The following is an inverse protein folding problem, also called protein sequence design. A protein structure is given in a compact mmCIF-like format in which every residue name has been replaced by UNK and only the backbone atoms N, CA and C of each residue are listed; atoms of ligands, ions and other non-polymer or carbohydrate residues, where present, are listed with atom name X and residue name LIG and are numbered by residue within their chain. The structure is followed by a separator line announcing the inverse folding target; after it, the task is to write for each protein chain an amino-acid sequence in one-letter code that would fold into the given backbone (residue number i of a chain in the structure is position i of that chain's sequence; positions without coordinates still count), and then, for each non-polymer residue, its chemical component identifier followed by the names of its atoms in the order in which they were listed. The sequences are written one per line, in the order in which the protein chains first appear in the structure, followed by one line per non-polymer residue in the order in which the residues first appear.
data_IF_887588694244
#
_entry.id   IF_887588694244
#
_cell.length_a   1.000
_cell.length_b   1.000
_cell.length_c   1.000
_cell.angle_alpha   90.00
_cell.angle_beta   90.00
_cell.angle_gamma   90.00
#
_symmetry.space_group_name_H-M   'P 1'
#
loop_
_entity.id
_entity.type
_entity.pdbx_description
1 polymer ?
#
# COMPACT_ATOMS: atom_id res chain seq x y z
N UNK A 1 13.85 -68.33 2.47
CA UNK A 1 13.45 -66.85 2.84
C UNK A 1 13.09 -66.81 4.25
N UNK A 2 14.25 -66.12 4.54
CA UNK A 2 14.37 -65.89 5.88
C UNK A 2 13.52 -65.03 6.65
N UNK A 3 12.69 -65.40 7.65
CA UNK A 3 11.21 -64.94 8.66
C UNK A 3 11.95 -63.66 9.15
N UNK A 4 13.28 -63.65 9.29
CA UNK A 4 14.08 -62.63 9.78
C UNK A 4 14.09 -60.94 9.16
N UNK A 5 13.89 -61.13 7.71
CA UNK A 5 13.86 -60.09 6.70
C UNK A 5 11.83 -59.39 7.31
N UNK A 6 11.64 -60.18 6.73
CA UNK A 6 10.02 -60.01 7.44
C UNK A 6 9.78 -58.89 8.66
N UNK A 7 10.41 -59.51 9.94
CA UNK A 7 10.14 -58.89 11.22
C UNK A 7 11.23 -57.74 11.06
N UNK A 8 12.15 -57.70 10.59
CA UNK A 8 13.14 -56.31 9.99
C UNK A 8 12.21 -55.16 9.32
N UNK A 9 11.45 -55.64 8.19
CA UNK A 9 10.90 -54.76 7.63
C UNK A 9 9.46 -54.28 8.42
N UNK A 10 9.05 -55.17 9.21
CA UNK A 10 7.68 -54.85 10.36
C UNK A 10 8.50 -53.98 11.30
N UNK A 11 9.53 -53.86 12.02
CA UNK A 11 10.04 -53.20 12.78
C UNK A 11 10.45 -51.30 12.34
N UNK A 12 11.22 -51.63 11.08
CA UNK A 12 11.29 -50.67 10.19
C UNK A 12 9.75 -49.70 10.34
N UNK A 13 8.75 -50.23 9.79
CA UNK A 13 7.34 -49.92 9.26
C UNK A 13 6.76 -49.45 10.65
N UNK A 14 6.84 -49.89 11.71
CA UNK A 14 6.71 -49.75 13.40
C UNK A 14 7.39 -48.53 13.48
N UNK A 15 8.36 -48.18 13.41
CA UNK A 15 9.11 -46.97 13.97
C UNK A 15 8.84 -45.73 12.62
N UNK A 16 8.65 -46.28 11.89
CA UNK A 16 7.95 -44.73 10.90
C UNK A 16 7.13 -44.61 11.11
N UNK A 17 5.52 -45.16 11.46
CA UNK A 17 4.47 -44.95 11.92
C UNK A 17 4.59 -44.23 13.47
N UNK A 18 5.69 -44.78 14.10
CA UNK A 18 5.76 -44.12 15.50
C UNK A 18 6.40 -42.82 15.47
N UNK A 19 7.41 -42.83 14.55
CA UNK A 19 8.41 -41.36 14.18
C UNK A 19 6.41 -40.79 13.49
N UNK A 20 6.03 -41.10 12.55
CA UNK A 20 5.17 -40.18 11.94
C UNK A 20 3.63 -39.54 12.71
N UNK A 21 3.47 -40.04 13.87
CA UNK A 21 2.38 -40.14 14.92
C UNK A 21 2.86 -39.20 15.94
N UNK A 22 3.95 -39.47 16.03
CA UNK A 22 4.81 -38.87 16.95
C UNK A 22 5.08 -37.16 16.70
N UNK A 23 5.92 -37.03 15.60
CA UNK A 23 5.74 -35.61 14.73
C UNK A 23 4.17 -35.30 14.65
N UNK A 24 3.22 -35.86 14.14
CA UNK A 24 1.78 -35.68 14.39
C UNK A 24 1.48 -34.79 15.46
N UNK A 25 1.62 -36.16 16.50
CA UNK A 25 0.66 -35.56 17.52
C UNK A 25 1.92 -34.06 18.14
N UNK A 26 3.38 -33.83 18.11
CA UNK A 26 3.98 -32.43 18.23
C UNK A 26 3.97 -31.55 17.54
N UNK A 27 3.18 -31.93 16.31
CA UNK A 27 2.41 -30.93 15.49
C UNK A 27 1.23 -30.35 16.01
N UNK A 28 0.64 -30.75 16.51
CA UNK A 28 -1.17 -30.49 16.86
C UNK A 28 -1.30 -30.07 18.80
N UNK A 29 0.16 -30.24 19.44
CA UNK A 29 0.44 -29.81 19.97
C UNK A 29 1.42 -28.57 20.11
N UNK A 30 1.11 -27.39 20.04
CA UNK A 30 2.09 -26.67 20.43
C UNK A 30 2.13 -25.94 21.30
N UNK A 31 3.11 -27.03 21.86
CA UNK A 31 2.99 -26.50 23.51
C UNK A 31 4.28 -24.65 23.62
N UNK A 32 4.51 -24.36 22.51
CA UNK A 32 4.62 -22.98 22.93
C UNK A 32 4.36 -22.39 22.29
N UNK A 33 3.24 -21.48 23.11
CA UNK A 33 2.19 -20.03 22.86
C UNK A 33 3.19 -19.15 22.08
N UNK A 34 3.02 -18.49 21.17
CA UNK A 34 3.54 -17.25 20.51
C UNK A 34 3.06 -15.87 21.60
N UNK A 35 3.77 -15.63 22.76
CA UNK A 35 3.54 -14.51 23.48
C UNK A 35 4.59 -13.23 23.10
N UNK A 36 3.24 -12.92 22.34
CA UNK A 36 3.81 -11.05 22.21
C UNK A 36 3.87 -10.40 22.93
N UNK A 37 4.83 -9.92 23.85
CA UNK A 37 4.74 -8.85 24.37
C UNK A 37 4.92 -7.78 24.20
N UNK A 38 3.75 -6.73 23.69
CA UNK A 38 3.90 -5.73 23.03
C UNK A 38 4.99 -4.51 24.07
N UNK A 39 6.03 -3.94 24.01
CA UNK A 39 6.31 -3.10 24.65
C UNK A 39 6.86 -2.26 24.27
N UNK A 40 6.22 -1.60 23.32
CA UNK A 40 5.93 -0.33 22.52
C UNK A 40 5.43 1.08 23.45
N UNK A 41 6.81 1.74 23.66
CA UNK A 41 6.82 2.82 24.26
C UNK A 41 5.77 3.58 23.88
N UNK A 42 5.13 5.02 24.48
CA UNK A 42 4.38 5.76 24.19
C UNK A 42 4.61 6.68 23.21
N UNK A 43 3.86 6.99 21.96
CA UNK A 43 4.59 7.82 20.82
C UNK A 43 4.81 9.14 21.55
N UNK A 44 5.70 9.35 20.61
CA UNK A 44 6.36 10.96 21.16
C UNK A 44 6.59 11.82 19.69
N UNK A 45 6.00 13.47 19.82
CA UNK A 45 5.94 13.89 18.72
C UNK A 45 7.44 14.57 18.44
N UNK A 46 7.96 13.96 17.74
CA UNK A 46 9.17 14.47 17.11
C UNK A 46 9.23 16.00 16.55
N UNK A 47 8.06 16.55 15.39
CA UNK A 47 7.88 17.89 14.99
C UNK A 47 6.49 18.07 14.43
N UNK A 48 6.22 19.03 14.17
CA UNK A 48 4.57 20.07 13.66
C UNK A 48 5.12 21.07 13.12
N UNK A 49 4.56 20.54 11.77
CA UNK A 49 5.00 21.34 10.69
C UNK A 49 3.49 21.93 9.81
N UNK A 50 4.27 23.21 9.75
CA UNK A 50 2.83 24.25 9.08
C UNK A 50 2.42 23.71 7.61
N UNK A 51 0.89 23.57 7.31
CA UNK A 51 0.77 22.93 6.28
C UNK A 51 -0.06 24.20 5.51
N UNK A 52 0.00 24.57 4.22
CA UNK A 52 -0.68 25.24 3.62
C UNK A 52 -1.25 24.58 2.78
N UNK A 53 -1.58 23.74 2.41
CA UNK A 53 -2.62 22.67 1.16
C UNK A 53 -3.95 22.47 1.36
N UNK A 54 -4.43 22.96 0.47
CA UNK A 54 -5.74 22.36 0.51
C UNK A 54 -6.24 21.16 -0.59
N UNK A 55 -6.89 20.16 0.32
CA UNK A 55 -6.95 19.06 -0.33
C UNK A 55 -8.41 19.27 -0.75
N UNK A 56 -8.48 19.28 -2.33
CA UNK A 56 -9.87 19.82 -2.96
C UNK A 56 -10.11 18.85 -3.44
N UNK A 57 -9.50 16.97 -3.95
CA UNK A 57 -10.42 16.53 -4.39
C UNK A 57 -9.83 15.05 -3.57
N UNK A 58 -10.54 13.89 -4.20
CA UNK A 58 -9.78 12.63 -3.55
C UNK A 58 -10.51 11.35 -4.34
N UNK A 59 -9.97 10.11 -4.60
CA UNK A 59 -10.35 9.47 -5.36
C UNK A 59 -9.95 7.71 -4.07
N UNK A 60 -10.95 7.29 -4.28
CA UNK A 60 -10.75 5.71 -4.04
C UNK A 60 -10.79 4.43 -5.61
N UNK A 61 -9.56 4.11 -5.30
CA UNK A 61 -8.54 3.02 -6.23
C UNK A 61 -8.12 1.42 -5.62
N UNK A 62 -8.85 0.98 -6.85
CA UNK A 62 -8.73 -0.57 -6.24
C UNK A 62 -7.49 -1.20 -7.45
N UNK A 63 -6.46 -1.78 -7.26
CA UNK A 63 -5.71 -1.95 -7.96
C UNK A 63 -5.26 -3.86 -7.88
N UNK A 64 -5.22 -4.50 -9.30
CA UNK A 64 -4.62 -6.10 -8.94
C UNK A 64 -3.31 -6.25 -9.14
N UNK A 65 -1.99 -6.53 -8.53
CA UNK A 65 -0.76 -6.67 -8.61
C UNK A 65 -0.37 -8.26 -8.79
N UNK A 66 -0.16 -8.60 -9.84
CA UNK A 66 0.59 -9.77 -10.63
C UNK A 66 2.42 -10.00 -10.29
N UNK A 67 2.49 -10.02 -9.08
CA UNK A 67 4.31 -10.27 -8.78
C UNK A 67 4.17 -11.72 -8.79
N UNK A 68 5.70 -11.48 -10.18
CA UNK A 68 6.48 -13.33 -10.08
C UNK A 68 7.80 -12.67 -9.53
N UNK A 69 8.10 -13.62 -9.28
CA UNK A 69 9.94 -14.08 -9.04
C UNK A 69 10.14 -14.85 -8.89
N UNK A 70 11.14 -15.15 -10.12
CA UNK A 70 12.00 -16.47 -11.10
C UNK A 70 13.53 -16.11 -9.81
N UNK A 71 14.52 -17.12 -9.79
CA UNK A 71 15.33 -17.78 -9.16
C UNK A 71 16.47 -17.97 -10.28
N UNK A 72 16.87 -16.94 -10.85
CA UNK A 72 17.86 -17.46 -12.57
C UNK A 72 18.74 -18.56 -11.91
N UNK A 73 18.62 -19.85 -13.20
CA UNK A 73 18.82 -21.24 -13.20
C UNK A 73 18.33 -22.07 -11.93
N UNK A 74 17.07 -21.84 -11.54
CA UNK A 74 16.31 -22.78 -10.31
C UNK A 74 15.01 -22.80 -11.73
N UNK A 75 14.38 -24.24 -11.58
CA UNK A 75 12.95 -24.33 -12.38
C UNK A 75 12.03 -23.79 -11.49
N UNK A 76 10.89 -23.14 -11.86
CA UNK A 76 10.24 -22.38 -10.96
C UNK A 76 9.25 -23.45 -9.94
N UNK A 77 9.23 -24.31 -10.07
CA UNK A 77 8.53 -25.62 -9.43
C UNK A 77 9.22 -25.90 -7.86
N UNK A 78 10.48 -25.38 -8.23
CA UNK A 78 11.83 -25.65 -6.51
C UNK A 78 11.60 -24.07 -5.88
N UNK A 79 11.88 -23.18 -6.47
CA UNK A 79 12.37 -22.01 -6.50
C UNK A 79 11.21 -20.64 -6.96
N UNK A 80 10.62 -20.56 -7.57
CA UNK A 80 9.33 -20.05 -8.12
C UNK A 80 8.44 -19.16 -7.05
N UNK A 81 8.28 -17.72 -6.90
CA UNK A 81 6.98 -17.67 -6.67
C UNK A 81 6.06 -16.48 -7.23
N UNK A 82 4.59 -16.53 -7.38
CA UNK A 82 3.87 -15.92 -7.66
C UNK A 82 2.68 -15.64 -7.24
N UNK A 83 2.66 -14.33 -6.73
CA UNK A 83 1.25 -13.58 -5.81
C UNK A 83 0.42 -12.97 -6.85
N UNK A 84 -0.88 -12.86 -6.97
CA UNK A 84 -1.35 -12.23 -7.14
C UNK A 84 -2.02 -11.44 -5.64
N UNK A 85 -2.10 -10.30 -5.30
CA UNK A 85 -2.97 -9.20 -4.36
C UNK A 85 -4.03 -7.92 -5.17
N UNK A 86 -4.56 -8.12 -4.04
CA UNK A 86 -5.52 -7.25 -4.25
C UNK A 86 -5.37 -5.72 -3.40
N UNK A 87 -4.99 -4.90 -3.98
CA UNK A 87 -5.22 -3.79 -2.88
C UNK A 87 -5.96 -2.63 -2.94
N UNK A 88 -6.42 -1.83 -2.16
CA UNK A 88 -7.56 -0.76 -2.49
C UNK A 88 -6.80 0.54 -1.30
N UNK A 89 -6.77 1.26 -2.25
CA UNK A 89 -6.50 2.84 -1.26
C UNK A 89 -7.20 4.20 -1.83
N UNK A 90 -6.89 5.15 -1.26
CA UNK A 90 -7.42 6.43 -1.25
C UNK A 90 -5.90 7.36 -1.90
N UNK A 91 -6.21 8.27 -2.88
CA UNK A 91 -5.44 9.13 -2.82
C UNK A 91 -5.81 10.53 -3.26
N UNK A 92 -5.59 11.43 -2.59
CA UNK A 92 -6.37 12.85 -2.43
C UNK A 92 -5.27 13.33 -3.25
N UNK A 93 -5.75 14.56 -3.73
CA UNK A 93 -5.23 15.91 -4.45
C UNK A 93 -5.34 16.74 -4.17
N UNK A 94 -4.34 17.90 -3.93
CA UNK A 94 -4.44 19.22 -3.29
C UNK A 94 -3.46 20.03 -4.20
N UNK A 95 -3.88 21.25 -3.41
CA UNK A 95 -3.20 22.37 -3.96
C UNK A 95 -2.55 23.30 -2.83
N UNK A 96 -1.04 23.43 -3.25
CA UNK A 96 -0.26 24.10 -2.50
C UNK A 96 -0.22 25.33 -2.01
N UNK A 97 -1.23 26.11 -1.33
CA UNK A 97 -1.12 27.70 -1.73
C UNK A 97 -0.44 28.45 -0.82
N UNK A 98 1.04 27.44 0.26
CA UNK A 98 2.24 28.48 0.68
C UNK A 98 2.80 28.43 -0.65
N UNK A 99 2.73 27.91 -2.23
CA UNK A 99 3.21 28.07 -3.09
C UNK A 99 3.33 29.33 -4.03
N UNK A 100 1.53 29.98 -3.59
CA UNK A 100 1.34 31.28 -4.15
C UNK A 100 1.50 32.93 -3.03
N UNK A 101 3.23 32.85 -3.95
CA UNK A 101 3.64 33.90 -3.24
C UNK A 101 3.29 35.13 -3.93
N UNK A 102 3.76 36.18 -3.62
CA UNK A 102 3.31 37.21 -4.38
C UNK A 102 2.67 37.65 -5.93
N UNK A 103 2.82 36.91 -6.47
CA UNK A 103 1.94 36.54 -8.22
C UNK A 103 1.14 35.80 -8.13
N UNK A 104 0.85 35.30 -6.63
CA UNK A 104 -0.57 34.57 -7.21
C UNK A 104 -1.92 34.54 -6.91
N UNK A 105 -1.83 36.55 -6.21
CA UNK A 105 -3.20 37.25 -6.14
C UNK A 105 -2.81 38.48 -6.67
N UNK A 106 -2.45 39.02 -8.43
CA UNK A 106 -2.60 40.28 -8.98
C UNK A 106 -3.80 41.46 -8.42
N UNK A 107 -3.52 41.99 -7.63
CA UNK A 107 -4.53 43.57 -7.71
C UNK A 107 -4.69 44.29 -8.92
N UNK A 108 -5.77 44.48 -9.43
CA UNK A 108 -5.99 45.67 -10.71
C UNK A 108 -5.51 47.23 -9.77
N UNK A 109 -4.98 48.25 -10.58
CA UNK A 109 -4.64 49.47 -10.07
C UNK A 109 -5.87 50.15 -9.71
N UNK A 110 -7.36 49.78 -9.90
CA UNK A 110 -8.21 50.46 -9.32
C UNK A 110 -9.13 49.55 -8.39
N UNK A 111 -8.34 48.36 -8.04
CA UNK A 111 -8.76 47.74 -6.40
C UNK A 111 -9.55 47.10 -6.92
N UNK A 112 -10.53 46.87 -7.90
CA UNK A 112 -11.65 46.09 -8.51
C UNK A 112 -11.42 44.93 -8.59
N UNK A 113 -10.46 44.23 -9.50
CA UNK A 113 -9.75 42.94 -9.91
C UNK A 113 -8.96 42.48 -9.29
N UNK A 114 -8.96 40.91 -8.99
CA UNK A 114 -7.98 40.48 -8.98
C UNK A 114 -7.82 39.11 -9.95
N UNK A 115 -6.51 39.66 -10.11
CA UNK A 115 -5.67 38.10 -11.30
C UNK A 115 -5.43 36.87 -10.47
N UNK A 116 -5.87 35.79 -10.40
CA UNK A 116 -5.94 35.00 -9.33
C UNK A 116 -4.89 33.81 -10.24
N UNK A 117 -3.79 33.35 -9.75
CA UNK A 117 -2.82 32.15 -10.84
C UNK A 117 -3.05 30.99 -9.51
N UNK A 118 -3.55 30.05 -9.94
CA UNK A 118 -3.13 29.21 -9.13
C UNK A 118 -2.33 27.89 -9.55
N UNK A 119 -1.72 27.86 -8.35
CA UNK A 119 -0.55 25.98 -8.48
C UNK A 119 -0.79 25.55 -9.21
N UNK A 120 -0.26 24.50 -9.53
CA UNK A 120 -0.36 23.17 -10.19
C UNK A 120 -0.98 22.19 -8.94
N UNK A 121 -1.85 21.64 -8.92
CA UNK A 121 -2.39 20.33 -8.57
C UNK A 121 -1.07 19.30 -7.80
N UNK A 122 -1.45 18.97 -7.02
CA UNK A 122 -0.40 17.51 -6.42
C UNK A 122 -1.16 16.92 -5.77
N UNK A 123 -0.42 15.22 -6.05
CA UNK A 123 -1.25 13.71 -5.26
C UNK A 123 -0.10 13.87 -4.26
N UNK A 124 -1.15 13.38 -3.24
CA UNK A 124 -1.20 12.94 -1.64
C UNK A 124 0.24 11.34 -2.26
N UNK A 125 0.55 10.83 -1.12
CA UNK A 125 0.65 9.62 -0.80
C UNK A 125 -0.04 9.30 -0.93
N UNK A 126 -0.63 7.22 -1.47
CA UNK A 126 -1.73 6.96 -1.39
C UNK A 126 -2.03 6.59 0.12
N UNK A 127 -3.19 6.19 0.85
CA UNK A 127 -3.38 5.82 1.99
C UNK A 127 -4.27 4.38 1.54
N UNK A 128 -3.62 3.09 2.27
CA UNK A 128 -3.85 2.36 1.84
C UNK A 128 -4.51 1.29 2.83
N UNK A 129 -6.01 1.10 2.56
CA UNK A 129 -7.04 0.37 3.60
C UNK A 129 -6.74 -1.18 3.52
N UNK A 130 -6.05 -1.16 4.53
CA UNK A 130 -4.96 -2.61 4.77
C UNK A 130 -6.50 -3.41 5.21
N UNK A 131 -7.47 -3.35 5.45
CA UNK A 131 -8.74 -4.29 5.56
C UNK A 131 -9.45 -4.44 3.98
N UNK A 132 -9.05 -4.19 3.05
CA UNK A 132 -9.60 -4.57 1.62
C UNK A 132 -8.83 -4.81 0.55
N UNK A 133 -7.15 -4.93 1.30
CA UNK A 133 -5.73 -5.46 0.78
C UNK A 133 -5.65 -6.52 1.26
N UNK A 134 -5.57 -7.86 0.31
CA UNK A 134 -5.38 -9.05 0.64
C UNK A 134 -4.52 -10.04 -0.65
N UNK A 135 -3.91 -10.73 0.03
CA UNK A 135 -3.66 -12.03 -0.90
C UNK A 135 -4.37 -12.59 -1.73
N UNK A 136 -5.15 -12.52 -2.67
CA UNK A 136 -5.99 -13.25 -3.74
C UNK A 136 -5.46 -14.95 -3.86
N UNK A 137 -4.19 -14.70 -4.64
CA UNK A 137 -3.53 -16.40 -4.91
C UNK A 137 -2.34 -16.16 -4.78
N UNK A 138 -1.53 -17.33 -4.16
CA UNK A 138 0.08 -17.64 -3.52
C UNK A 138 0.37 -18.57 -4.53
N UNK A 139 1.02 -18.84 -5.53
CA UNK A 139 1.86 -20.09 -5.69
C UNK A 139 3.63 -20.10 -5.46
N UNK A 140 3.97 -21.07 -4.58
CA UNK A 140 5.48 -20.90 -4.48
C UNK A 140 6.00 -22.48 -4.93
N UNK A 141 7.11 -22.40 -4.66
CA UNK A 141 7.72 -23.50 -5.47
C UNK A 141 8.38 -24.29 -3.63
N UNK A 142 8.58 -25.53 -3.77
CA UNK A 142 8.90 -26.20 -2.63
C UNK A 142 9.93 -25.63 -1.58
N UNK A 143 10.87 -24.96 -2.12
CA UNK A 143 12.21 -24.38 -0.99
C UNK A 143 11.28 -23.66 -0.54
N UNK A 144 10.50 -23.02 -1.08
CA UNK A 144 9.90 -21.07 -0.56
C UNK A 144 8.35 -22.14 0.44
N UNK A 145 7.98 -23.11 0.30
CA UNK A 145 6.95 -23.40 1.31
C UNK A 145 7.61 -23.75 2.23
N UNK A 146 8.89 -24.67 2.20
CA UNK A 146 9.64 -24.88 3.66
C UNK A 146 10.09 -23.98 4.36
N UNK A 147 10.75 -22.93 4.04
CA UNK A 147 11.30 -21.73 4.32
C UNK A 147 9.45 -21.24 4.84
N UNK A 148 8.71 -20.85 4.53
CA UNK A 148 7.13 -20.17 5.00
C UNK A 148 6.90 -20.75 6.28
N UNK A 149 7.59 -22.18 7.07
CA UNK A 149 7.07 -22.91 7.65
C UNK A 149 8.29 -22.22 9.23
N UNK A 150 9.13 -21.74 8.89
CA UNK A 150 9.93 -20.84 9.56
C UNK A 150 9.90 -19.52 9.76
N UNK A 151 9.06 -18.56 8.99
CA UNK A 151 8.47 -17.15 9.26
C UNK A 151 7.62 -17.01 8.94
N UNK A 152 6.91 -15.99 9.20
CA UNK A 152 6.46 -15.12 8.12
C UNK A 152 6.53 -14.42 6.98
N UNK A 153 6.22 -13.85 6.27
CA UNK A 153 6.40 -14.15 4.81
C UNK A 153 6.80 -12.52 4.53
N UNK A 154 7.53 -11.36 3.89
CA UNK A 154 7.45 -10.63 3.68
C UNK A 154 6.64 -9.71 2.97
N UNK A 155 5.28 -9.23 3.24
CA UNK A 155 4.25 -8.77 3.15
C UNK A 155 4.73 -7.21 2.58
N UNK A 156 5.76 -6.54 2.85
CA UNK A 156 5.99 -5.36 3.04
C UNK A 156 5.87 -4.61 1.28
N UNK A 157 6.98 -5.35 0.46
CA UNK A 157 7.07 -5.46 -0.74
C UNK A 157 5.57 -5.21 -1.68
N UNK A 158 4.51 -6.19 -1.54
CA UNK A 158 3.37 -5.76 -2.35
C UNK A 158 3.05 -4.64 -1.73
N UNK A 159 3.15 -4.11 -0.46
CA UNK A 159 2.01 -3.09 -0.21
C UNK A 159 2.94 -1.84 -0.52
N UNK A 160 4.52 -1.74 -0.74
CA UNK A 160 5.21 -0.91 -1.62
C UNK A 160 5.00 -0.77 -3.07
N UNK A 161 4.81 -1.99 -3.73
CA UNK A 161 4.23 -2.13 -4.92
C UNK A 161 3.28 -1.03 -5.39
N UNK A 162 1.76 -1.89 -4.30
CA UNK A 162 0.32 -1.43 -4.66
C UNK A 162 0.19 0.43 -4.32
N UNK A 163 1.09 1.06 -3.67
CA UNK A 163 1.44 2.41 -3.26
C UNK A 163 2.00 3.11 -4.97
N UNK A 164 2.61 2.36 -5.34
CA UNK A 164 3.12 3.00 -6.65
C UNK A 164 1.92 2.65 -7.54
N UNK A 165 1.38 1.68 -7.69
CA UNK A 165 0.39 1.28 -9.00
C UNK A 165 -0.92 2.14 -8.87
N UNK A 166 -1.49 2.51 -7.06
CA UNK A 166 -2.51 3.65 -6.90
C UNK A 166 -2.39 4.85 -7.12
N UNK A 167 -1.11 5.02 -7.07
CA UNK A 167 -0.62 6.65 -7.35
C UNK A 167 -0.23 6.77 -9.16
N UNK A 168 -0.08 5.86 -9.44
CA UNK A 168 -0.02 5.63 -11.24
C UNK A 168 -1.53 5.79 -11.57
N UNK A 169 -2.30 5.17 -11.13
CA UNK A 169 -3.92 5.21 -11.72
C UNK A 169 -4.34 6.53 -11.39
N UNK A 170 -4.26 7.29 -9.77
CA UNK A 170 -4.31 8.49 -9.37
C UNK A 170 -4.06 9.35 -10.57
N UNK A 171 -2.29 8.87 -11.75
CA UNK A 171 -2.23 10.04 -12.13
C UNK A 171 -3.06 10.46 -13.60
N UNK A 172 -3.45 9.22 -13.53
CA UNK A 172 -4.07 8.23 -15.25
C UNK A 172 -5.91 9.18 -15.00
N UNK A 173 -5.65 9.88 -13.69
CA UNK A 173 -7.77 9.72 -13.45
C UNK A 173 -7.88 11.23 -13.49
N UNK A 174 -8.83 11.53 -13.44
CA UNK A 174 -9.28 13.42 -13.27
C UNK A 174 -9.09 13.86 -11.95
N UNK A 175 -8.46 13.30 -10.96
CA UNK A 175 -8.57 13.64 -9.53
C UNK A 175 -7.55 15.32 -9.79
N UNK A 176 -6.51 15.59 -10.44
CA UNK A 176 -5.68 16.46 -10.88
C UNK A 176 -6.47 17.74 -10.54
N UNK A 177 -7.11 17.34 -11.84
CA UNK A 177 -8.24 18.09 -12.61
C UNK A 177 -9.16 18.76 -11.71
N UNK A 178 -10.03 18.18 -11.00
CA UNK A 178 -10.88 17.89 -10.26
C UNK A 178 -10.31 18.68 -8.99
N UNK A 179 -9.49 18.86 -8.44
CA UNK A 179 -8.57 19.64 -7.08
C UNK A 179 -8.18 21.04 -7.79
N UNK A 180 -7.78 21.50 -9.05
CA UNK A 180 -7.71 22.53 -9.88
C UNK A 180 -8.92 23.45 -9.57
N UNK A 181 -10.08 22.56 -10.99
CA UNK A 181 -11.40 23.18 -10.52
C UNK A 181 -11.99 23.56 -9.58
N UNK A 182 -11.75 22.61 -8.29
CA UNK A 182 -12.65 22.55 -6.93
C UNK A 182 -11.75 23.90 -6.47
N UNK A 183 -10.73 24.08 -6.39
CA UNK A 183 -9.41 25.10 -5.92
C UNK A 183 -9.69 26.59 -6.75
N UNK A 184 -10.10 26.47 -7.57
CA UNK A 184 -10.50 27.71 -8.20
C UNK A 184 -11.75 27.77 -8.09
N UNK A 185 -12.96 27.06 -7.79
CA UNK A 185 -14.44 28.04 -7.41
C UNK A 185 -14.47 28.54 -6.26
N UNK A 186 -13.75 27.82 -4.95
CA UNK A 186 -13.23 27.97 -3.82
C UNK A 186 -12.71 29.55 -3.54
N UNK A 187 -11.90 29.75 -4.48
CA UNK A 187 -11.05 31.21 -4.46
C UNK A 187 -11.79 32.07 -5.08
N UNK A 188 -12.43 31.70 -6.50
CA UNK A 188 -13.27 32.34 -6.77
C UNK A 188 -14.78 33.36 -5.82
N UNK A 189 -15.26 32.30 -5.50
CA UNK A 189 -15.92 32.47 -4.62
C UNK A 189 -15.98 33.23 -3.31
N UNK A 190 -14.47 33.25 -2.82
CA UNK A 190 -14.08 33.79 -1.40
C UNK A 190 -14.09 35.26 -2.03
N UNK A 191 -13.31 35.53 -2.77
CA UNK A 191 -12.80 36.73 -3.80
C UNK A 191 -14.16 37.92 -4.27
N UNK A 192 -14.95 36.89 -4.55
CA UNK A 192 -16.25 37.46 -4.70
C UNK A 192 -16.78 38.08 -3.98
N UNK A 193 -17.14 37.27 -3.12
CA UNK A 193 -17.96 37.86 -1.29
C UNK A 193 -17.36 38.61 -1.06
N UNK A 194 -15.82 39.18 -0.91
CA UNK A 194 -15.22 40.43 -0.85
C UNK A 194 -15.50 41.78 -1.58
N UNK A 195 -16.45 41.45 -2.60
CA UNK A 195 -16.36 42.07 -3.49
C UNK A 195 -15.99 42.40 -4.72
N UNK A 196 -15.02 41.53 -4.63
CA UNK A 196 -13.96 41.36 -6.13
C UNK A 196 -14.27 40.73 -7.22
N UNK A 197 -14.11 41.02 -8.09
CA UNK A 197 -14.35 41.14 -9.83
C UNK A 197 -12.86 39.53 -9.90
N UNK A 198 -12.81 38.68 -10.19
CA UNK A 198 -11.76 37.73 -10.34
C UNK A 198 -11.59 37.19 -12.06
N UNK A 199 -10.73 37.15 -12.49
CA UNK A 199 -9.97 36.75 -13.53
C UNK A 199 -8.80 35.69 -13.31
N UNK A 200 -9.38 34.43 -13.73
CA UNK A 200 -8.44 33.29 -13.71
C UNK A 200 -7.35 33.29 -14.57
N UNK A 201 -5.59 33.32 -14.38
CA UNK A 201 -5.07 33.27 -15.63
C UNK A 201 -5.27 32.08 -16.05
N UNK A 202 -4.61 31.77 -17.36
CA UNK A 202 -4.59 30.69 -18.27
C UNK A 202 -6.13 29.66 -18.31
N UNK A 203 -7.05 30.84 -19.01
CA UNK A 203 -8.27 30.75 -19.49
C UNK A 203 -8.23 31.63 -20.63
#
# INVERSE_FOLDING_TARGET
MDKRWLTRGALVAAVLIILGAAVFVFGQFKPFGDESIDRSQPAMLKSVRDLSQYHAAAGEFQVVLDIENDVKWVPAALAGERTLFVAAGSVNAYVDLGSMKDDGLVLSPDRKTVELRLPKPQLDKPNLHHDRSYVFSQERGLINDLQALAGPPDQQRFYVAAEAKLTEAAKQSEILKRAEDNTRVMLTGMLQSLGFQVKVAGD
#
